data_IF_440868053242
#
_entry.id   IF_440868053242
#
_cell.length_a   1.000
_cell.length_b   1.000
_cell.length_c   1.000
_cell.angle_alpha   90.00
_cell.angle_beta   90.00
_cell.angle_gamma   90.00
#
_symmetry.space_group_name_H-M   'P 1'
#
loop_
_entity.id
_entity.type
_entity.pdbx_description
1 polymer ?
#
# COMPACT_ATOMS: atom_id res chain seq x y z
N UNK A 1 -2.78 -19.99 3.52
CA UNK A 1 -3.74 -19.12 2.93
C UNK A 1 -4.93 -18.58 2.97
N UNK A 2 -5.39 -18.03 2.57
CA UNK A 2 -6.56 -18.08 2.71
C UNK A 2 -6.88 -17.71 2.31
N UNK A 3 -6.71 -17.30 1.95
CA UNK A 3 -7.20 -16.75 1.83
C UNK A 3 -7.55 -15.47 1.05
N UNK A 4 -8.05 -15.87 0.38
CA UNK A 4 -8.79 -15.29 -0.56
C UNK A 4 -9.58 -14.20 0.12
N UNK A 5 -9.56 -12.85 -0.62
CA UNK A 5 -10.29 -11.80 -0.24
C UNK A 5 -10.78 -11.36 -1.46
N UNK A 6 -11.54 -10.43 -1.81
CA UNK A 6 -12.37 -9.67 -2.71
C UNK A 6 -12.03 -8.38 -2.38
N UNK A 7 -11.34 -8.21 -3.73
CA UNK A 7 -10.92 -6.59 -3.48
C UNK A 7 -11.88 -5.75 -4.92
N UNK A 8 -12.97 -4.82 -3.88
CA UNK A 8 -13.75 -3.63 -4.56
C UNK A 8 -13.24 -2.47 -4.34
N UNK A 9 -13.08 -2.08 -5.73
CA UNK A 9 -13.08 -0.70 -6.15
C UNK A 9 -13.94 0.29 -6.48
N UNK A 10 -13.28 1.52 -6.35
CA UNK A 10 -14.44 2.81 -6.34
C UNK A 10 -13.11 4.00 -6.91
N UNK A 11 -13.35 4.30 -8.07
CA UNK A 11 -12.47 5.51 -8.59
C UNK A 11 -13.20 6.68 -8.35
N UNK A 12 -12.28 7.50 -8.11
CA UNK A 12 -12.82 8.63 -7.60
C UNK A 12 -12.89 9.69 -8.91
N UNK A 13 -13.34 10.28 -9.30
CA UNK A 13 -13.02 11.40 -10.73
C UNK A 13 -12.41 12.66 -10.09
N UNK A 14 -13.39 13.10 -9.16
CA UNK A 14 -12.94 14.73 -8.74
C UNK A 14 -11.59 14.67 -9.04
N UNK A 15 -11.09 13.72 -8.20
CA UNK A 15 -9.46 14.09 -7.90
C UNK A 15 -8.75 13.53 -9.01
N UNK A 16 -9.27 12.84 -10.43
CA UNK A 16 -8.67 12.76 -11.76
C UNK A 16 -7.71 11.14 -11.43
N UNK A 17 -7.04 11.22 -10.27
CA UNK A 17 -5.97 9.54 -10.73
C UNK A 17 -6.74 9.06 -8.73
N UNK A 18 -7.80 9.03 -8.66
CA UNK A 18 -7.30 8.15 -6.98
C UNK A 18 -8.79 7.24 -7.40
N UNK A 19 -8.18 6.29 -6.66
CA UNK A 19 -8.53 4.74 -6.59
C UNK A 19 -8.75 4.26 -4.85
N UNK A 20 -10.08 3.34 -4.34
CA UNK A 20 -9.95 3.23 -3.48
C UNK A 20 -10.21 1.87 -3.51
N UNK A 21 -9.97 1.24 -2.84
CA UNK A 21 -10.10 -0.52 -2.07
C UNK A 21 -10.28 -1.07 -0.96
N UNK A 22 -11.59 -2.04 -1.20
CA UNK A 22 -11.90 -2.14 -0.10
C UNK A 22 -12.07 -3.78 0.09
N UNK A 23 -11.42 -4.03 1.12
CA UNK A 23 -10.61 -5.62 1.81
C UNK A 23 -11.53 -6.16 1.84
N UNK A 24 -12.21 -7.18 1.61
CA UNK A 24 -13.20 -7.79 2.12
C UNK A 24 -13.20 -9.42 1.68
N UNK A 25 -12.28 -10.13 3.40
CA UNK A 25 -11.86 -11.36 3.29
C UNK A 25 -13.27 -12.32 2.73
N UNK A 26 -13.14 -13.70 1.91
CA UNK A 26 -13.98 -14.01 1.20
C UNK A 26 -14.71 -14.60 1.81
N UNK A 27 -15.08 -15.60 3.13
CA UNK A 27 -16.30 -15.52 3.95
C UNK A 27 -16.54 -15.21 4.63
N UNK A 28 -16.83 -13.60 4.68
CA UNK A 28 -17.19 -12.38 5.14
C UNK A 28 -17.68 -11.31 4.13
N UNK A 29 -18.67 -10.62 4.66
CA UNK A 29 -19.74 -9.80 4.21
C UNK A 29 -19.34 -8.29 4.27
N UNK A 30 -18.28 -8.01 4.88
CA UNK A 30 -17.92 -6.71 5.52
C UNK A 30 -16.30 -6.41 5.30
N UNK A 31 -16.22 -5.12 5.37
CA UNK A 31 -14.90 -4.86 4.57
C UNK A 31 -13.87 -4.81 5.97
N UNK A 32 -12.48 -4.90 6.19
CA UNK A 32 -11.94 -5.05 7.07
C UNK A 32 -10.47 -4.12 7.21
N UNK A 33 -10.73 -3.81 6.02
CA UNK A 33 -9.30 -2.64 5.50
C UNK A 33 -9.61 -2.30 4.44
N UNK A 34 -8.99 -1.20 3.97
CA UNK A 34 -8.75 -0.14 2.88
C UNK A 34 -7.54 0.23 2.44
N UNK A 35 -7.01 0.05 1.27
CA UNK A 35 -5.80 0.31 0.39
C UNK A 35 -6.56 1.86 -0.72
N UNK A 36 -5.50 2.75 -0.43
CA UNK A 36 -5.92 3.96 -1.69
C UNK A 36 -4.30 3.74 -2.27
N UNK A 37 -4.89 4.28 -3.48
CA UNK A 37 -3.59 4.72 -4.67
C UNK A 37 -3.69 5.82 -5.39
N UNK A 38 -3.05 7.12 -5.47
CA UNK A 38 -3.19 8.15 -5.68
C UNK A 38 -2.00 8.49 -6.91
N UNK A 39 -2.56 8.88 -7.80
CA UNK A 39 -1.33 9.52 -9.17
C UNK A 39 -0.91 10.59 -8.17
N UNK A 40 0.67 10.94 -8.31
CA UNK A 40 1.32 12.00 -7.60
C UNK A 40 1.91 13.53 -8.94
N UNK A 41 2.69 12.15 -9.54
CA UNK A 41 3.47 13.30 -11.08
C UNK A 41 3.19 11.74 -12.26
N UNK A 42 1.74 12.47 -12.90
CA UNK A 42 1.67 11.07 -14.05
C UNK A 42 2.57 11.10 -15.02
N UNK A 43 3.06 12.37 -15.21
CA UNK A 43 4.43 12.69 -16.35
C UNK A 43 5.80 11.50 -15.74
N UNK A 44 5.85 11.61 -14.47
CA UNK A 44 6.78 10.88 -13.95
C UNK A 44 6.36 9.28 -13.40
N UNK A 45 4.96 9.14 -13.71
CA UNK A 45 5.16 8.10 -13.00
C UNK A 45 5.31 7.37 -11.55
N UNK A 46 5.00 8.62 -10.87
CA UNK A 46 5.06 8.79 -9.23
C UNK A 46 3.47 8.45 -8.92
N UNK A 47 3.19 7.43 -7.86
CA UNK A 47 2.24 7.40 -7.64
C UNK A 47 2.31 7.36 -5.85
N UNK A 48 1.27 7.61 -5.18
CA UNK A 48 1.58 7.02 -3.83
C UNK A 48 0.05 5.95 -3.32
N UNK A 49 0.38 5.22 -2.45
CA UNK A 49 -0.50 4.41 -1.68
C UNK A 49 -0.54 4.34 -0.21
N UNK A 50 -1.86 3.85 0.23
CA UNK A 50 -1.64 4.38 1.84
C UNK A 50 -2.62 2.66 1.88
N UNK A 51 -3.02 2.88 3.70
CA UNK A 51 -4.04 1.63 4.15
C UNK A 51 -4.45 2.10 5.42
N UNK A 52 -5.80 0.92 5.84
CA UNK A 52 -5.69 1.39 7.05
C UNK A 52 -6.70 0.07 7.35
N UNK A 53 -6.10 -0.71 7.83
CA UNK A 53 -6.98 -1.95 8.40
C UNK A 53 -7.31 -2.56 10.06
N UNK A 54 -8.35 -3.11 9.89
CA UNK A 54 -9.00 -3.12 11.52
C UNK A 54 -7.52 -3.94 12.58
N UNK A 55 -7.38 -3.50 13.45
CA UNK A 55 -6.37 -4.23 14.31
C UNK A 55 -6.39 -5.44 15.10
N UNK A 56 -7.95 -6.41 14.28
CA UNK A 56 -7.41 -7.76 14.98
C UNK A 56 -7.27 -8.39 13.58
N UNK A 57 -7.11 -7.90 12.41
CA UNK A 57 -6.65 -8.44 11.50
C UNK A 57 -5.11 -8.31 11.03
N UNK A 58 -4.13 -7.58 11.86
CA UNK A 58 -2.67 -7.08 11.50
C UNK A 58 -2.35 -9.05 12.09
N UNK A 59 -1.03 -9.07 11.27
CA UNK A 59 -0.63 -10.61 11.41
C UNK A 59 -1.14 -11.45 10.85
N UNK A 60 -2.00 -11.66 10.36
CA UNK A 60 -2.67 -12.64 9.93
C UNK A 60 -2.72 -13.24 7.99
N UNK A 61 -1.94 -12.05 7.87
CA UNK A 61 -1.32 -12.88 6.35
C UNK A 61 -2.29 -11.88 5.62
N UNK A 62 -3.56 -11.56 5.55
CA UNK A 62 -4.19 -11.05 4.68
C UNK A 62 -4.05 -9.52 4.14
N UNK A 63 -3.09 -9.16 5.14
CA UNK A 63 -2.51 -7.59 4.51
C UNK A 63 -1.90 -7.25 3.64
N UNK A 64 -0.44 -8.59 4.03
CA UNK A 64 0.34 -8.65 2.53
C UNK A 64 -0.24 -9.35 1.15
N UNK A 65 -0.94 -10.37 1.21
CA UNK A 65 -1.89 -10.48 0.08
C UNK A 65 -2.79 -9.23 -0.52
N UNK A 66 -2.91 -8.60 0.51
CA UNK A 66 -4.02 -7.87 -0.14
C UNK A 66 -3.14 -6.42 -0.77
N UNK A 67 -2.40 -6.42 0.25
CA UNK A 67 -0.72 -5.36 0.01
C UNK A 67 -0.42 -5.84 -1.56
N UNK A 68 0.19 -6.96 -1.93
CA UNK A 68 0.45 -7.33 -2.92
C UNK A 68 -0.36 -6.91 -4.41
N UNK A 69 -1.79 -7.27 -4.12
CA UNK A 69 -2.40 -6.86 -5.58
C UNK A 69 -2.87 -5.29 -5.49
N UNK A 70 -3.01 -4.77 -4.56
CA UNK A 70 -2.74 -3.31 -4.79
C UNK A 70 -1.37 -2.51 -5.38
N UNK A 71 -0.39 -3.03 -4.67
CA UNK A 71 1.06 -2.86 -5.34
C UNK A 71 1.09 -3.29 -6.79
N UNK A 72 0.66 -4.35 -7.55
CA UNK A 72 0.61 -4.80 -8.60
C UNK A 72 -0.43 -3.85 -9.35
N UNK A 73 -1.64 -3.91 -9.09
CA UNK A 73 -2.22 -2.85 -10.15
C UNK A 73 -2.04 -1.44 -10.15
N UNK A 74 -0.83 -0.85 -8.91
CA UNK A 74 -0.68 0.63 -8.98
C UNK A 74 0.21 0.72 -10.17
N UNK A 75 1.26 -0.73 -10.50
CA UNK A 75 2.40 -0.38 -11.31
C UNK A 75 2.01 -1.13 -12.81
N UNK A 76 0.96 -1.81 -12.76
CA UNK A 76 0.58 -2.72 -13.86
C UNK A 76 -0.72 -2.14 -14.54
N UNK A 77 -1.74 -1.41 -14.15
CA UNK A 77 -2.93 -0.46 -14.18
C UNK A 77 -2.69 1.31 -14.22
N UNK A 78 -2.47 1.64 -13.38
CA UNK A 78 -1.94 2.76 -13.26
C UNK A 78 -0.65 3.25 -13.98
N UNK A 79 -0.08 2.38 -13.93
CA UNK A 79 1.65 2.26 -14.83
C UNK A 79 2.29 3.42 -14.21
N UNK A 80 2.59 3.05 -12.53
CA UNK A 80 3.56 3.58 -11.55
C UNK A 80 4.91 3.20 -12.33
N UNK A 81 5.70 3.96 -12.42
CA UNK A 81 7.17 3.35 -11.91
C UNK A 81 7.74 3.72 -10.17
N UNK A 82 7.66 4.53 -9.63
CA UNK A 82 7.63 4.99 -8.44
C UNK A 82 6.23 5.23 -7.38
N UNK A 83 6.48 4.15 -6.36
CA UNK A 83 5.48 4.02 -5.16
C UNK A 83 5.58 4.30 -4.24
N UNK A 84 5.09 5.46 -3.69
CA UNK A 84 5.45 6.10 -2.34
C UNK A 84 4.41 5.73 -1.35
N UNK A 85 4.85 5.64 0.18
CA UNK A 85 4.19 5.39 1.01
C UNK A 85 4.84 6.15 2.50
N UNK A 86 4.20 7.02 2.71
CA UNK A 86 4.37 8.01 4.28
C UNK A 86 3.72 7.17 5.61
N UNK A 87 4.39 6.91 6.91
CA UNK A 87 3.93 6.43 7.42
C UNK A 87 4.38 7.36 8.73
N UNK A 88 3.92 7.45 10.28
CA UNK A 88 4.42 8.52 11.05
C UNK A 88 5.30 7.82 12.05
N UNK A 89 6.66 8.17 12.24
CA UNK A 89 7.44 7.49 13.13
C UNK A 89 7.41 6.75 13.96
N UNK A 90 6.50 7.06 14.43
CA UNK A 90 5.80 6.34 15.82
C UNK A 90 4.26 5.13 15.36
N UNK A 91 4.31 5.46 14.04
CA UNK A 91 3.29 4.07 13.61
C UNK A 91 3.68 2.75 13.33
N UNK A 92 4.73 1.82 14.55
CA UNK A 92 5.41 0.92 14.56
C UNK A 92 5.01 -0.24 13.38
N UNK A 93 3.68 -0.08 13.94
CA UNK A 93 2.80 -1.55 12.79
C UNK A 93 2.88 -1.30 11.09
N UNK A 94 2.69 0.23 11.07
CA UNK A 94 2.36 0.57 10.08
C UNK A 94 3.43 0.65 8.94
N UNK A 95 4.93 0.58 9.71
CA UNK A 95 6.14 1.12 9.14
C UNK A 95 6.90 -0.17 9.25
N UNK A 96 6.13 -0.95 10.02
CA UNK A 96 6.57 -2.51 9.29
C UNK A 96 6.00 -3.14 8.64
N UNK A 97 4.60 -2.89 8.58
CA UNK A 97 4.12 -3.30 7.19
C UNK A 97 4.60 -2.97 5.87
N UNK A 98 5.05 -1.69 5.87
CA UNK A 98 5.70 -1.30 4.71
C UNK A 98 7.02 -2.24 4.64
N UNK A 99 7.62 -2.20 5.69
CA UNK A 99 9.63 -3.22 5.31
C UNK A 99 8.68 -4.64 5.09
N UNK A 100 7.88 -5.08 5.14
CA UNK A 100 7.60 -6.70 4.99
C UNK A 100 7.49 -6.96 3.41
N UNK A 101 6.53 -5.65 3.07
CA UNK A 101 6.13 -5.53 1.67
C UNK A 101 7.34 -5.74 1.00
N UNK A 102 8.09 -5.35 1.08
CA UNK A 102 9.40 -4.66 0.14
C UNK A 102 10.04 -3.47 -0.05
N UNK A 103 8.92 -2.56 0.58
CA UNK A 103 9.23 -1.45 0.59
C UNK A 103 10.98 -0.97 1.44
N UNK A 104 11.69 0.29 0.51
CA UNK A 104 12.75 0.23 0.89
C UNK A 104 12.58 2.20 1.58
N UNK A 105 13.00 2.37 2.88
CA UNK A 105 13.01 3.00 3.50
C UNK A 105 13.65 4.21 2.92
N UNK A 106 13.50 5.78 2.43
CA UNK A 106 13.95 6.45 1.67
C UNK A 106 14.59 7.85 2.49
N UNK A 107 14.20 7.96 3.47
CA UNK A 107 13.98 9.46 4.50
C UNK A 107 12.85 9.66 5.78
N UNK A 108 13.23 10.64 6.49
CA UNK A 108 12.49 11.19 7.42
C UNK A 108 12.06 12.92 6.26
N UNK A 109 10.81 12.44 6.71
CA UNK A 109 9.97 13.73 6.39
C UNK A 109 9.79 15.11 7.80
N UNK A 110 10.24 15.94 8.35
CA UNK A 110 10.19 16.44 9.45
C UNK A 110 8.81 17.04 9.56
N UNK A 111 8.13 16.97 10.50
CA UNK A 111 6.91 17.66 11.04
C UNK A 111 5.95 17.81 9.67
N UNK A 112 5.87 16.81 9.07
CA UNK A 112 5.07 16.46 7.61
C UNK A 112 3.47 16.21 7.54
N UNK A 113 3.11 15.56 8.98
CA UNK A 113 1.90 15.47 9.55
C UNK A 113 1.49 16.07 10.59
N UNK A 114 0.03 16.53 10.51
CA UNK A 114 -0.38 17.47 11.01
C UNK A 114 -1.48 16.45 11.91
N UNK A 115 -1.76 15.83 13.43
CA UNK A 115 -2.83 15.19 14.19
C UNK A 115 -2.75 15.70 15.48
N UNK A 116 -3.97 16.02 15.60
CA UNK A 116 -4.33 16.51 17.16
C UNK A 116 -3.47 17.57 18.02
N UNK A 117 -3.27 18.38 16.10
CA UNK A 117 -2.72 19.98 16.86
C UNK A 117 -1.47 19.67 16.80
N UNK A 118 -0.62 18.63 16.83
CA UNK A 118 0.68 18.18 16.60
C UNK A 118 1.38 17.79 15.33
N UNK A 119 2.32 18.26 15.11
CA UNK A 119 2.99 18.56 14.06
C UNK A 119 4.32 16.43 14.03
N UNK A 120 4.18 16.09 13.25
CA UNK A 120 4.62 14.58 13.72
C UNK A 120 5.75 14.62 12.04
N UNK A 121 6.90 13.98 12.50
CA UNK A 121 7.27 13.07 11.37
C UNK A 121 7.30 11.62 10.39
N UNK A 122 7.10 12.17 9.49
CA UNK A 122 6.68 10.70 9.00
C UNK A 122 8.22 9.69 8.09
N UNK A 123 8.08 8.89 7.90
CA UNK A 123 9.05 7.93 7.50
C UNK A 123 8.52 7.95 5.78
N UNK A 124 9.58 8.50 4.32
CA UNK A 124 8.98 7.63 3.25
C UNK A 124 9.47 6.68 3.15
N UNK A 125 8.51 6.17 2.30
CA UNK A 125 9.35 3.97 1.82
C UNK A 125 8.56 4.33 0.06
N UNK A 126 8.92 3.54 -0.34
CA UNK A 126 9.17 3.65 -1.67
C UNK A 126 9.57 1.92 -2.58
N UNK A 127 8.78 2.27 -3.40
CA UNK A 127 8.65 0.92 -4.33
C UNK A 127 9.21 0.97 -5.71
N UNK A 128 10.08 0.61 -6.38
CA UNK A 128 10.36 0.65 -7.65
C UNK A 128 9.79 -0.54 -8.43
N UNK A 129 9.00 -0.21 -9.34
CA UNK A 129 8.14 -1.27 -10.28
C UNK A 129 9.57 -1.91 -10.57
N UNK A 130 10.92 -1.94 -11.08
CA UNK A 130 11.38 -3.14 -11.51
C UNK A 130 12.43 -3.72 -10.27
N UNK A 131 12.12 -3.52 -8.90
CA UNK A 131 12.34 -4.04 -8.12
C UNK A 131 11.05 -5.25 -7.55
N UNK A 132 10.43 -4.50 -7.04
CA UNK A 132 8.65 -5.67 -7.48
C UNK A 132 8.58 -6.52 -7.92
N UNK A 133 9.02 -6.36 -9.30
CA UNK A 133 9.05 -7.42 -10.77
C UNK A 133 9.91 -8.37 -10.62
N UNK A 134 11.35 -7.76 -9.85
CA UNK A 134 11.70 -9.15 -9.76
C UNK A 134 11.82 -9.60 -8.48
N UNK A 135 11.47 -9.24 -7.59
CA UNK A 135 11.08 -9.75 -6.57
C UNK A 135 9.69 -10.78 -6.88
N UNK A 136 8.71 -10.37 -7.06
CA UNK A 136 7.72 -11.19 -7.53
C UNK A 136 7.87 -12.44 -8.37
N UNK A 137 8.68 -12.23 -9.06
CA UNK A 137 9.20 -13.53 -10.38
C UNK A 137 10.03 -14.46 -9.35
N UNK A 138 11.21 -13.86 -8.46
CA UNK A 138 11.40 -14.93 -7.53
C UNK A 138 10.70 -15.59 -6.88
N UNK A 139 9.89 -14.64 -5.85
CA UNK A 139 8.78 -15.33 -5.29
C UNK A 139 7.77 -16.52 -5.66
N UNK A 140 7.89 -16.47 -6.87
CA UNK A 140 6.93 -17.46 -8.16
C UNK A 140 7.62 -18.94 -8.43
N UNK A 141 9.15 -18.32 -8.33
CA UNK A 141 10.18 -19.77 -8.87
C UNK A 141 10.00 -20.30 -7.38
N UNK A 142 10.19 -19.98 -5.91
CA UNK A 142 10.48 -20.19 -4.88
C UNK A 142 9.31 -21.37 -4.57
N UNK A 143 8.19 -20.72 -4.63
CA UNK A 143 6.92 -21.59 -4.23
C UNK A 143 6.57 -22.77 -5.19
N UNK A 144 6.93 -22.83 -5.98
CA UNK A 144 6.89 -23.81 -7.22
C UNK A 144 7.72 -25.27 -6.84
#
# INVERSE_FOLDING_TARGET
GFERFIAWTHRERAAGNYTCFAVVPHNMDTAIGIFQVRQLEPGFGTAEWGFAMGSSFWGTGIFLDAAALVVDFAFEVVGARRLEARAATANGRGNGALRKVGAVQEGVLRKSFLRDGEYLDQILWTILDEDWRRSRSQWRQTVH
#
